data_IF_378538736429
#
_entry.id   IF_378538736429
#
_cell.length_a   1.000
_cell.length_b   1.000
_cell.length_c   1.000
_cell.angle_alpha   90.00
_cell.angle_beta   90.00
_cell.angle_gamma   90.00
#
_symmetry.space_group_name_H-M   'P 1'
#
loop_
_entity.id
_entity.type
_entity.pdbx_description
1 polymer ?
#
# COMPACT_ATOMS: atom_id res chain seq x y z
N UNK A 1 -3.56 13.22 8.98
CA UNK A 1 -3.71 11.57 8.71
C UNK A 1 -3.33 11.35 7.03
N UNK A 2 -2.87 10.78 6.61
CA UNK A 2 -2.16 10.60 5.01
C UNK A 2 -2.42 9.41 4.44
N UNK A 3 -3.45 8.33 4.61
CA UNK A 3 -3.34 7.04 4.30
C UNK A 3 -3.56 6.94 3.08
N UNK A 4 -4.50 7.58 2.11
CA UNK A 4 -4.05 7.49 0.54
C UNK A 4 -2.95 7.88 0.50
N UNK A 5 -2.43 8.87 0.74
CA UNK A 5 -0.99 9.26 0.10
C UNK A 5 -0.09 8.49 0.26
N UNK A 6 0.18 7.46 1.04
CA UNK A 6 1.30 6.57 1.38
C UNK A 6 0.65 5.44 0.87
N UNK A 7 -0.51 5.00 0.47
CA UNK A 7 -0.96 4.15 -0.46
C UNK A 7 -0.60 3.96 -1.98
N UNK A 8 -0.70 5.28 -1.94
CA UNK A 8 -0.85 5.62 -3.54
C UNK A 8 1.34 5.63 -3.62
N UNK A 9 1.86 6.07 -3.06
CA UNK A 9 3.23 6.00 -2.94
C UNK A 9 3.85 4.64 -2.72
N UNK A 10 3.32 4.05 -1.73
CA UNK A 10 3.61 2.09 -1.66
C UNK A 10 3.41 1.68 -3.18
N UNK A 11 1.85 2.24 -3.97
CA UNK A 11 1.87 1.10 -5.02
C UNK A 11 3.14 1.81 -6.17
N UNK A 12 3.02 3.20 -6.45
CA UNK A 12 4.05 3.53 -7.09
C UNK A 12 5.33 3.00 -7.03
N UNK A 13 6.04 2.46 -5.37
CA UNK A 13 7.24 1.52 -5.09
C UNK A 13 7.42 0.18 -5.58
N UNK A 14 6.16 0.08 -6.33
CA UNK A 14 6.05 -1.27 -6.28
C UNK A 14 5.39 -1.93 -7.76
N UNK A 15 5.13 -0.81 -8.34
CA UNK A 15 4.51 -0.84 -9.96
C UNK A 15 5.97 -1.05 -11.15
N UNK A 16 6.93 -1.63 -10.67
CA UNK A 16 8.26 -1.70 -10.81
C UNK A 16 8.71 -2.90 -11.30
N UNK A 17 8.59 -3.85 -12.49
CA UNK A 17 8.41 -5.30 -12.94
C UNK A 17 10.08 -5.04 -13.50
N UNK A 18 10.95 -4.73 -12.48
CA UNK A 18 12.22 -4.65 -12.80
C UNK A 18 12.70 -6.58 -12.52
N UNK A 19 11.75 -7.27 -11.51
CA UNK A 19 12.62 -8.36 -11.46
C UNK A 19 11.80 -9.48 -11.62
N UNK A 20 11.77 -10.54 -12.68
CA UNK A 20 10.65 -11.54 -12.89
C UNK A 20 10.31 -12.52 -11.85
N UNK A 21 11.45 -12.37 -11.13
CA UNK A 21 11.06 -13.75 -9.51
C UNK A 21 9.96 -12.97 -8.53
N UNK A 22 9.82 -11.57 -8.76
CA UNK A 22 9.06 -11.23 -7.42
C UNK A 22 7.75 -10.18 -7.92
N UNK A 23 7.50 -10.68 -9.42
CA UNK A 23 6.33 -9.88 -9.84
C UNK A 23 5.46 -10.09 -10.03
N UNK A 24 5.08 -11.69 -9.16
CA UNK A 24 3.43 -12.07 -9.19
C UNK A 24 3.15 -11.46 -7.78
N UNK A 25 3.92 -11.86 -6.92
CA UNK A 25 3.58 -11.14 -5.60
C UNK A 25 3.61 -9.28 -5.21
N UNK A 26 4.32 -8.75 -5.97
CA UNK A 26 4.04 -7.36 -6.48
C UNK A 26 3.10 -7.16 -6.92
N UNK A 27 2.78 -7.85 -8.35
CA UNK A 27 1.03 -7.37 -9.25
C UNK A 27 0.19 -7.91 -7.64
N UNK A 28 -0.08 -8.73 -6.73
CA UNK A 28 -0.49 -8.81 -5.72
C UNK A 28 -0.60 -7.50 -4.64
N UNK A 29 0.15 -7.30 -4.21
CA UNK A 29 0.47 -6.23 -3.81
C UNK A 29 -0.35 -5.27 -4.21
N UNK A 30 -0.03 -4.71 -5.18
CA UNK A 30 -0.49 -3.72 -6.09
C UNK A 30 -2.01 -3.58 -6.30
N UNK A 31 -2.68 -4.48 -6.71
CA UNK A 31 -3.73 -5.48 -6.87
C UNK A 31 -4.70 -4.85 -5.64
N UNK A 32 -4.06 -5.51 -4.37
CA UNK A 32 -5.20 -5.10 -2.96
C UNK A 32 -4.36 -3.52 -2.45
N UNK A 33 -3.92 -3.03 -2.75
CA UNK A 33 -3.42 -1.49 -2.51
C UNK A 33 -4.21 -0.75 -3.39
N UNK A 34 -4.90 -0.95 -4.86
CA UNK A 34 -5.77 -0.38 -5.56
C UNK A 34 -7.40 -0.84 -4.85
N UNK A 35 -7.47 -2.39 -4.41
CA UNK A 35 -8.97 -2.38 -3.82
C UNK A 35 -8.61 -1.38 -2.26
N UNK A 36 -7.88 -1.31 -1.60
CA UNK A 36 -7.81 -0.38 -0.54
C UNK A 36 -8.48 1.48 -0.37
N UNK A 37 -7.76 1.69 -1.50
CA UNK A 37 -7.84 3.09 -2.07
C UNK A 37 -9.62 3.42 -2.74
N UNK A 38 -9.96 2.20 -3.12
CA UNK A 38 -11.35 2.33 -3.66
C UNK A 38 -12.32 2.56 -2.36
N UNK A 39 -11.85 1.51 -1.21
CA UNK A 39 -12.77 1.30 -0.24
C UNK A 39 -12.98 2.68 0.84
N UNK A 40 -11.64 3.64 0.49
CA UNK A 40 -11.30 4.88 1.49
C UNK A 40 -11.76 5.91 0.47
N UNK A 41 -11.82 5.60 -0.71
CA UNK A 41 -12.82 6.11 -1.60
C UNK A 41 -14.81 6.52 -1.10
N UNK A 42 -14.99 5.39 -0.88
CA UNK A 42 -16.37 4.95 -0.82
C UNK A 42 -16.84 5.19 0.44
N UNK A 43 -15.43 5.14 1.39
CA UNK A 43 -15.54 5.47 2.76
C UNK A 43 -15.94 7.48 2.94
N UNK A 44 -15.37 8.09 1.76
CA UNK A 44 -15.34 9.66 1.40
C UNK A 44 -14.17 10.26 2.42
N UNK A 45 -13.03 8.90 2.81
CA UNK A 45 -11.60 9.66 3.03
C UNK A 45 -11.12 10.33 2.36
N UNK A 46 -10.56 11.93 2.28
CA UNK A 46 -9.33 12.34 1.83
C UNK A 46 -9.14 13.16 2.98
N UNK A 47 -7.68 12.74 2.24
CA UNK A 47 -6.35 13.25 2.97
C UNK A 47 -5.69 14.42 2.46
N UNK A 48 -6.21 15.26 1.62
CA UNK A 48 -6.56 16.53 1.63
C UNK A 48 -5.34 16.62 0.07
N UNK A 49 -4.41 16.22 0.31
CA UNK A 49 -2.99 16.32 -1.04
C UNK A 49 -3.48 15.22 -2.26
N UNK A 50 -2.72 16.45 -3.31
CA UNK A 50 -2.60 16.32 -4.73
C UNK A 50 -1.35 15.03 -5.05
N UNK A 51 -2.17 14.57 -5.97
CA UNK A 51 -1.11 13.11 -6.32
C UNK A 51 -0.07 13.09 -7.12
N UNK A 52 0.21 14.31 -7.37
CA UNK A 52 1.13 14.25 -8.66
C UNK A 52 2.81 14.67 -8.18
N UNK A 53 3.12 14.37 -6.51
CA UNK A 53 4.43 14.03 -6.03
C UNK A 53 4.56 12.31 -5.89
N UNK A 54 4.88 12.05 -7.12
CA UNK A 54 5.79 10.68 -7.14
C UNK A 54 7.30 10.68 -7.14
N UNK A 55 7.54 10.13 -5.29
CA UNK A 55 8.60 10.15 -5.04
C UNK A 55 9.61 9.19 -6.20
N UNK A 56 10.48 9.85 -7.08
CA UNK A 56 11.66 9.07 -7.88
C UNK A 56 11.80 8.39 -7.13
N UNK A 57 12.00 6.85 -6.98
CA UNK A 57 12.93 6.23 -5.83
C UNK A 57 14.11 6.67 -6.46
N UNK A 58 15.20 6.80 -5.67
CA UNK A 58 16.40 6.88 -5.74
C UNK A 58 16.56 5.68 -6.58
N UNK A 59 17.97 6.48 -7.72
CA UNK A 59 18.58 5.37 -8.80
C UNK A 59 19.51 3.99 -8.15
N UNK A 60 19.79 4.66 -6.71
CA UNK A 60 20.88 3.21 -6.12
C UNK A 60 19.81 2.66 -5.20
N UNK A 61 19.19 2.45 -5.33
CA UNK A 61 18.15 1.49 -4.53
C UNK A 61 17.65 0.21 -5.53
N UNK A 62 18.27 -0.97 -4.36
CA UNK A 62 18.03 -2.25 -4.97
C UNK A 62 16.43 -2.17 -4.27
N UNK A 63 16.14 -3.85 -5.13
CA UNK A 63 14.65 -3.84 -5.22
C UNK A 63 14.21 -4.35 -3.57
N UNK A 64 15.38 -4.59 -2.76
CA UNK A 64 14.95 -4.93 -1.13
C UNK A 64 14.65 -3.52 -0.61
N UNK A 65 15.16 -2.45 -1.36
CA UNK A 65 15.12 -1.01 -0.48
C UNK A 65 13.37 -0.26 -0.60
N UNK A 66 12.96 -0.90 -1.60
CA UNK A 66 11.63 -0.18 -2.31
C UNK A 66 10.56 -1.38 -1.61
N UNK A 67 11.05 -2.11 -1.39
CA UNK A 67 10.11 -3.17 -0.66
C UNK A 67 9.93 -2.75 0.60
N UNK A 68 10.99 -2.54 1.62
CA UNK A 68 11.10 -2.27 2.64
C UNK A 68 10.19 -0.62 2.96
N UNK A 69 10.71 0.41 2.46
CA UNK A 69 9.82 1.45 1.90
C UNK A 69 8.20 1.52 1.90
N UNK A 70 8.13 0.45 0.93
CA UNK A 70 6.55 0.15 0.42
C UNK A 70 6.03 0.01 2.23
N UNK A 71 6.28 -1.13 2.57
CA UNK A 71 5.81 -1.81 3.72
C UNK A 71 5.78 -0.69 5.09
N UNK A 72 7.07 0.29 4.93
CA UNK A 72 6.60 1.09 6.35
C UNK A 72 5.48 2.57 5.45
N UNK A 73 4.97 1.90 4.41
CA UNK A 73 4.19 3.49 4.36
C UNK A 73 2.57 2.66 4.19
N UNK A 74 2.42 1.33 3.82
CA UNK A 74 1.73 0.74 4.48
C UNK A 74 1.33 0.06 5.67
N UNK A 75 2.20 0.29 6.58
CA UNK A 75 2.24 0.42 8.33
C UNK A 75 1.19 1.79 8.56
N UNK A 76 2.13 2.57 8.08
CA UNK A 76 1.51 4.42 7.93
C UNK A 76 0.28 4.47 8.08
N UNK A 77 -0.51 4.04 7.12
CA UNK A 77 -1.96 3.81 6.00
C UNK A 77 -2.53 2.96 7.14
N UNK A 78 -2.36 2.25 7.80
CA UNK A 78 -3.54 1.21 8.02
C UNK A 78 -2.98 2.14 9.78
N UNK A 79 -2.36 2.41 10.21
CA UNK A 79 -2.40 3.02 11.69
C UNK A 79 -3.13 4.57 11.05
N UNK A 80 -3.11 5.28 10.10
CA UNK A 80 -4.05 5.80 9.99
C UNK A 80 -5.55 4.90 9.48
N UNK A 81 -6.31 5.32 8.20
CA UNK A 81 -7.49 4.09 8.80
C UNK A 81 -8.25 3.77 10.09
N UNK A 82 -7.37 2.97 11.15
CA UNK A 82 -8.25 2.30 12.36
C UNK A 82 -8.74 3.35 13.07
N UNK A 83 -9.21 4.76 12.93
CA UNK A 83 -9.94 5.50 13.80
C UNK A 83 -11.30 4.61 14.42
N UNK A 84 -11.56 5.35 14.66
CA UNK A 84 -13.22 4.45 16.37
C UNK A 84 -14.12 5.62 14.62
N UNK A 85 -14.78 4.26 14.41
CA UNK A 85 -16.02 4.66 13.82
C UNK A 85 -17.20 4.69 14.30
N UNK A 86 -18.13 5.71 14.21
CA UNK A 86 -19.70 5.09 15.03
C UNK A 86 -20.55 4.43 14.04
N UNK A 87 -20.14 4.65 12.97
CA UNK A 87 -21.48 4.19 11.52
C UNK A 87 -21.01 3.09 10.86
N UNK A 88 -22.18 1.82 11.51
CA UNK A 88 -21.74 0.29 11.18
C UNK A 88 -21.53 0.10 9.21
N UNK A 89 -21.72 0.78 8.50
CA UNK A 89 -21.40 0.86 7.72
C UNK A 89 -20.32 1.21 7.38
N UNK A 90 -19.66 2.41 7.56
CA UNK A 90 -17.96 3.12 7.92
C UNK A 90 -17.24 1.64 8.62
N UNK A 91 -17.65 1.28 9.31
CA UNK A 91 -17.01 0.53 10.44
C UNK A 91 -16.78 -1.12 9.04
N UNK A 92 -17.62 -1.10 8.36
CA UNK A 92 -17.28 -2.18 7.36
C UNK A 92 -16.63 -1.69 6.48
N UNK A 93 -16.56 -0.62 5.68
CA UNK A 93 -15.44 -0.25 5.11
C UNK A 93 -13.80 0.01 5.47
N UNK A 94 -14.29 0.29 6.71
CA UNK A 94 -13.02 0.35 7.43
C UNK A 94 -12.38 -0.74 7.76
N UNK A 95 -12.78 -2.03 8.04
CA UNK A 95 -12.20 -3.08 7.86
C UNK A 95 -11.55 -4.04 6.77
N UNK A 96 -12.56 -3.90 5.64
CA UNK A 96 -12.03 -3.90 4.39
C UNK A 96 -10.43 -3.32 4.13
N UNK A 97 -10.59 -2.14 4.22
CA UNK A 97 -9.51 -1.08 3.83
C UNK A 97 -8.22 -2.02 4.58
N UNK A 98 -8.24 -2.18 5.83
CA UNK A 98 -7.18 -2.77 6.58
C UNK A 98 -6.97 -4.07 6.13
N UNK A 99 -7.96 -4.85 5.81
CA UNK A 99 -7.49 -6.41 5.58
C UNK A 99 -6.60 -6.17 4.15
N UNK A 100 -6.88 -5.21 3.00
CA UNK A 100 -6.68 -5.09 1.93
C UNK A 100 -5.06 -4.35 2.06
N UNK A 101 -4.65 -3.81 3.16
CA UNK A 101 -3.25 -3.45 3.67
C UNK A 101 -2.93 -4.47 3.91
N UNK A 102 -3.24 -5.12 4.88
CA UNK A 102 -2.46 -6.49 5.68
C UNK A 102 -2.00 -7.85 4.41
N UNK A 103 -3.17 -7.61 3.28
CA UNK A 103 -3.16 -8.24 2.33
C UNK A 103 -1.48 -8.35 1.67
N UNK A 104 -1.58 -6.68 1.06
CA UNK A 104 -0.82 -6.18 0.47
C UNK A 104 0.39 -5.97 1.47
N UNK A 105 0.91 -6.16 2.71
CA UNK A 105 2.30 -6.47 3.42
C UNK A 105 2.65 -7.58 3.53
N UNK A 106 1.87 -8.72 3.67
CA UNK A 106 1.98 -9.77 3.32
C UNK A 106 2.66 -10.45 1.82
N UNK A 107 2.20 -10.23 0.86
CA UNK A 107 2.56 -9.75 -0.46
C UNK A 107 3.85 -9.64 -0.59
N UNK A 108 4.06 -8.62 0.02
CA UNK A 108 5.60 -7.72 0.53
C UNK A 108 6.40 -8.62 1.05
N UNK A 109 6.15 -9.25 2.06
CA UNK A 109 6.93 -10.27 2.87
C UNK A 109 7.59 -11.80 1.85
N UNK A 110 6.64 -11.90 1.11
CA UNK A 110 6.45 -13.37 0.34
C UNK A 110 7.39 -12.57 -0.73
N UNK A 111 7.52 -11.39 -1.58
CA UNK A 111 8.08 -10.64 -2.44
C UNK A 111 9.95 -10.52 -2.09
N UNK A 112 9.45 -10.33 -0.91
CA UNK A 112 11.55 -9.65 -0.11
C UNK A 112 11.92 -11.21 0.43
N UNK A 113 11.37 -11.97 0.78
CA UNK A 113 11.77 -14.19 0.65
C UNK A 113 12.17 -14.08 -0.53
N UNK A 114 11.27 -14.05 -1.68
CA UNK A 114 11.79 -14.75 -3.38
C UNK A 114 13.25 -14.14 -3.81
N UNK A 115 13.60 -12.59 -3.30
CA UNK A 115 14.65 -11.90 -3.78
C UNK A 115 15.42 -12.63 -3.36
N UNK A 116 15.82 -13.38 -1.98
CA UNK A 116 16.73 -13.22 -0.98
C UNK A 116 16.96 -14.39 -1.33
N UNK A 117 16.58 -15.58 -2.07
CA UNK A 117 16.64 -16.90 -2.24
C UNK A 117 17.51 -16.89 -3.94
#
# INVERSE_FOLDING_TARGET
MHAMTDLRTARDLLARPDYPRVMNDERHAVDEINKALRKMRDAAIDDGKNVDDRMPPDARWRPEDRFHQAKVLLDKARQDATHHEDDPYLRSLQRDIVHHIDEARRAIDYAVSDALR
#
